data_IF_317816773280
#
_entry.id   IF_317816773280
#
_cell.length_a   1.000
_cell.length_b   1.000
_cell.length_c   1.000
_cell.angle_alpha   90.00
_cell.angle_beta   90.00
_cell.angle_gamma   90.00
#
_symmetry.space_group_name_H-M   'P 1'
#
loop_
_entity.id
_entity.type
_entity.pdbx_description
1 polymer ?
#
# COMPACT_ATOMS: atom_id res chain seq x y z
N UNK A 1 6.27 -29.39 7.78
CA UNK A 1 8.16 -29.80 7.76
C UNK A 1 8.88 -30.81 7.33
N UNK A 2 8.39 -31.45 6.04
CA UNK A 2 8.97 -32.48 5.19
C UNK A 2 9.46 -32.44 4.00
N UNK A 3 9.97 -31.42 3.69
CA UNK A 3 10.92 -30.95 2.56
C UNK A 3 12.47 -30.37 3.41
N UNK A 4 12.47 -30.27 4.42
CA UNK A 4 13.67 -30.02 5.05
C UNK A 4 14.37 -31.09 5.28
N UNK A 5 13.74 -32.41 5.98
CA UNK A 5 14.22 -33.47 6.01
C UNK A 5 15.22 -34.15 4.93
N UNK A 6 14.21 -34.03 3.90
CA UNK A 6 14.25 -34.27 2.44
C UNK A 6 15.37 -33.80 1.65
N UNK A 7 15.91 -33.16 2.32
CA UNK A 7 16.90 -31.98 1.52
C UNK A 7 17.62 -31.46 1.95
N UNK A 8 18.37 -32.22 3.43
CA UNK A 8 19.32 -31.90 3.94
C UNK A 8 20.43 -31.34 4.20
N UNK A 9 20.80 -32.37 2.93
CA UNK A 9 22.36 -32.45 2.50
C UNK A 9 22.87 -31.51 1.31
N UNK A 10 21.56 -30.53 0.81
CA UNK A 10 21.60 -29.77 -0.51
C UNK A 10 21.30 -28.21 0.80
N UNK A 11 21.15 -28.40 2.15
CA UNK A 11 20.60 -27.04 2.78
C UNK A 11 21.50 -26.08 3.48
N UNK A 12 22.34 -25.75 3.20
CA UNK A 12 23.29 -24.44 3.08
C UNK A 12 23.19 -23.91 4.92
N UNK A 13 22.10 -23.67 4.89
CA UNK A 13 21.32 -22.86 5.96
C UNK A 13 19.91 -22.97 6.11
N UNK A 14 19.40 -21.76 6.88
CA UNK A 14 18.06 -21.73 7.93
C UNK A 14 17.94 -20.30 7.63
N UNK A 15 17.32 -19.23 6.99
CA UNK A 15 17.34 -18.31 7.20
C UNK A 15 15.20 -18.16 7.61
N UNK A 16 14.92 -17.72 9.13
CA UNK A 16 14.26 -17.22 9.30
C UNK A 16 13.21 -15.34 9.03
N UNK A 17 12.42 -15.37 8.35
CA UNK A 17 11.95 -13.81 8.47
C UNK A 17 10.65 -14.17 7.44
N UNK A 18 10.36 -13.05 6.78
CA UNK A 18 9.16 -12.40 6.45
C UNK A 18 9.27 -12.46 4.86
N UNK A 19 8.76 -13.15 3.77
CA UNK A 19 9.29 -12.92 2.05
C UNK A 19 8.60 -11.42 1.16
N UNK A 20 6.77 -11.83 2.00
CA UNK A 20 6.24 -10.70 1.43
C UNK A 20 5.44 -9.83 2.48
N UNK A 21 5.97 -8.67 2.71
CA UNK A 21 5.28 -8.18 4.20
C UNK A 21 4.08 -7.02 3.76
N UNK A 22 2.52 -6.87 4.06
CA UNK A 22 1.72 -6.31 3.86
C UNK A 22 1.50 -5.49 5.29
N UNK A 23 1.58 -3.87 5.14
CA UNK A 23 0.75 -3.38 6.79
C UNK A 23 -0.38 -2.68 5.81
N UNK A 24 -1.26 -2.30 6.78
CA UNK A 24 -2.94 -2.03 6.47
C UNK A 24 -3.42 -0.86 6.99
N UNK A 25 -3.17 0.25 6.73
CA UNK A 25 -4.05 1.61 7.30
C UNK A 25 -5.22 1.89 7.24
N UNK A 26 -6.26 1.94 8.57
CA UNK A 26 -7.72 1.70 8.75
C UNK A 26 -7.78 3.13 9.29
N UNK A 27 -8.77 4.29 8.58
CA UNK A 27 -9.45 5.06 9.66
C UNK A 27 -10.62 4.44 9.89
N UNK A 28 -10.34 4.28 11.31
CA UNK A 28 -10.91 3.86 12.59
C UNK A 28 -12.60 4.70 12.14
N UNK A 29 -12.49 5.96 12.43
CA UNK A 29 -13.80 6.86 12.44
C UNK A 29 -14.70 6.00 11.34
N UNK A 30 -14.32 5.97 10.37
CA UNK A 30 -15.39 5.48 9.08
C UNK A 30 -15.49 3.85 9.51
N UNK A 31 -15.38 3.14 10.18
CA UNK A 31 -15.95 1.47 10.32
C UNK A 31 -16.92 2.14 11.79
N UNK A 32 -17.11 2.65 12.10
CA UNK A 32 -18.25 2.99 13.53
C UNK A 32 -19.59 4.11 12.81
N UNK A 33 -20.70 3.63 13.14
CA UNK A 33 -21.71 4.81 12.34
C UNK A 33 -22.03 6.29 13.53
N UNK A 34 -21.55 6.15 14.43
CA UNK A 34 -21.13 7.68 15.37
C UNK A 34 -19.64 8.20 14.43
N UNK A 35 -18.69 7.37 14.25
CA UNK A 35 -17.79 8.21 13.73
C UNK A 35 -17.87 8.62 12.29
N UNK A 36 -18.38 7.76 11.63
CA UNK A 36 -19.09 8.56 10.15
C UNK A 36 -19.97 9.76 10.14
N UNK A 37 -20.79 9.60 10.95
CA UNK A 37 -21.90 10.60 11.18
C UNK A 37 -20.89 12.26 11.80
N UNK A 38 -20.20 11.83 12.86
CA UNK A 38 -19.42 12.96 13.21
C UNK A 38 -18.73 13.44 12.70
N UNK A 39 -17.73 13.12 11.40
CA UNK A 39 -17.04 13.36 10.99
C UNK A 39 -17.84 14.44 9.73
N UNK A 40 -18.87 13.40 8.82
CA UNK A 40 -19.79 14.87 8.02
C UNK A 40 -20.34 15.72 8.74
N UNK A 41 -20.35 15.97 9.78
CA UNK A 41 -20.77 17.46 10.87
C UNK A 41 -19.63 17.93 10.66
N UNK A 42 -18.41 17.54 11.09
CA UNK A 42 -17.30 18.12 10.99
C UNK A 42 -17.15 18.93 9.71
N UNK A 43 -17.36 18.35 8.57
CA UNK A 43 -17.37 18.58 7.67
C UNK A 43 -18.45 19.49 6.73
N UNK A 44 -19.23 20.02 7.13
CA UNK A 44 -20.70 20.37 7.35
C UNK A 44 -21.59 19.87 6.14
N UNK A 45 -21.72 18.05 5.85
CA UNK A 45 -22.00 17.18 4.74
C UNK A 45 -23.22 16.94 5.16
N UNK A 46 -24.49 16.92 4.53
CA UNK A 46 -25.41 16.33 4.98
C UNK A 46 -25.73 14.76 4.54
N UNK A 47 -26.21 14.14 5.05
CA UNK A 47 -26.05 13.08 4.72
C UNK A 47 -26.68 12.54 3.21
N UNK A 48 -27.89 13.39 2.93
CA UNK A 48 -28.02 13.63 1.04
C UNK A 48 -27.13 13.98 0.49
N UNK A 49 -26.12 14.49 0.82
CA UNK A 49 -25.04 15.17 0.16
C UNK A 49 -23.46 14.47 -0.04
N UNK A 50 -23.84 13.56 0.91
CA UNK A 50 -22.45 12.43 1.08
C UNK A 50 -22.20 11.78 0.03
N UNK A 51 -22.75 11.38 -1.22
CA UNK A 51 -22.56 11.06 -2.79
C UNK A 51 -21.83 12.14 -3.23
N UNK A 52 -21.77 12.85 -3.43
CA UNK A 52 -22.02 14.32 -4.22
C UNK A 52 -20.37 14.41 -3.41
N UNK A 53 -19.97 14.80 -2.23
CA UNK A 53 -18.99 15.01 -1.16
C UNK A 53 -17.69 14.38 -1.36
N UNK A 54 -18.36 12.84 -1.76
CA UNK A 54 -17.28 11.50 -1.74
C UNK A 54 -17.04 11.84 -3.13
N UNK A 55 -17.75 11.96 -4.24
CA UNK A 55 -17.09 11.69 -5.55
C UNK A 55 -16.27 13.14 -5.62
N UNK A 56 -16.30 14.28 -5.09
CA UNK A 56 -15.29 15.13 -4.75
C UNK A 56 -13.76 14.96 -4.39
N UNK A 57 -14.48 14.13 -3.69
CA UNK A 57 -12.78 13.77 -2.48
C UNK A 57 -12.16 12.49 -3.80
N UNK A 58 -13.09 11.77 -3.83
CA UNK A 58 -12.06 11.05 -4.73
C UNK A 58 -11.95 11.40 -6.31
N UNK A 59 -12.25 12.79 -6.81
CA UNK A 59 -12.03 13.40 -7.62
C UNK A 59 -10.32 13.97 -7.55
N UNK A 60 -10.34 14.54 -6.54
CA UNK A 60 -8.97 14.99 -5.85
C UNK A 60 -8.13 14.01 -5.81
N UNK A 61 -8.19 13.49 -5.32
CA UNK A 61 -7.47 12.04 -5.48
C UNK A 61 -6.96 11.58 -6.28
N UNK A 62 -7.82 11.29 -7.28
CA UNK A 62 -7.17 10.63 -8.94
C UNK A 62 -6.90 12.11 -9.42
N UNK A 63 -6.75 13.09 -9.33
CA UNK A 63 -6.54 14.63 -9.73
C UNK A 63 -4.62 14.62 -9.30
N UNK A 64 -4.60 14.24 -7.97
CA UNK A 64 -3.34 14.63 -7.41
C UNK A 64 -2.40 13.24 -7.52
N UNK A 65 -2.63 11.99 -8.10
CA UNK A 65 -2.18 10.71 -8.58
C UNK A 65 -1.55 11.46 -9.48
N UNK A 66 -2.25 11.55 -10.80
CA UNK A 66 -2.04 12.16 -11.72
C UNK A 66 -0.93 13.47 -11.92
N UNK A 67 -1.19 14.26 -11.30
CA UNK A 67 -0.46 15.64 -10.90
C UNK A 67 0.94 14.86 -10.31
N UNK A 68 1.03 14.21 -9.45
CA UNK A 68 2.22 13.92 -8.83
C UNK A 68 2.78 12.48 -9.54
N UNK A 69 2.49 11.85 -10.77
CA UNK A 69 3.09 11.19 -11.81
C UNK A 69 3.50 11.79 -12.47
N UNK A 70 2.76 12.87 -13.47
CA UNK A 70 3.39 13.96 -14.21
C UNK A 70 4.44 15.02 -13.79
N UNK A 71 4.39 15.10 -12.51
CA UNK A 71 5.69 16.45 -12.25
C UNK A 71 6.79 15.52 -11.83
N UNK A 72 7.04 13.94 -11.76
CA UNK A 72 7.95 13.19 -11.80
C UNK A 72 8.45 12.91 -13.08
N UNK A 73 7.70 13.00 -14.17
CA UNK A 73 7.98 12.33 -15.40
C UNK A 73 7.51 11.18 -15.33
N UNK A 74 6.56 10.42 -14.90
CA UNK A 74 5.89 9.20 -14.23
C UNK A 74 4.74 9.11 -15.02
N UNK A 75 4.83 7.44 -15.45
CA UNK A 75 3.50 7.31 -16.01
C UNK A 75 2.25 6.83 -15.09
N UNK A 76 1.29 7.39 -15.44
CA UNK A 76 0.46 7.00 -15.36
C UNK A 76 -0.84 6.25 -15.89
N UNK A 77 -1.22 5.10 -15.86
CA UNK A 77 -1.70 4.03 -16.24
C UNK A 77 -2.87 3.50 -15.88
N UNK A 78 -4.36 3.59 -16.55
CA UNK A 78 -5.29 2.99 -16.45
C UNK A 78 -5.50 1.05 -16.59
N UNK A 79 -5.55 -0.03 -15.94
CA UNK A 79 -5.67 -1.07 -16.22
C UNK A 79 -7.23 -1.41 -16.30
N UNK A 80 -7.38 -1.74 -17.38
CA UNK A 80 -9.16 -2.06 -18.01
C UNK A 80 -9.29 -3.77 -17.73
N UNK A 81 -8.11 -4.45 -17.26
CA UNK A 81 -8.39 -5.91 -17.02
C UNK A 81 -7.73 -6.59 -15.66
N UNK A 82 -8.55 -7.53 -14.94
CA UNK A 82 -7.89 -8.32 -13.77
C UNK A 82 -6.99 -9.02 -13.97
N UNK A 83 -6.80 -9.39 -15.63
CA UNK A 83 -5.77 -10.54 -16.17
C UNK A 83 -3.99 -9.91 -16.20
N UNK A 84 -4.02 -8.59 -16.11
CA UNK A 84 -2.81 -7.30 -16.38
C UNK A 84 -2.40 -7.83 -15.29
N UNK A 85 -1.04 -8.18 -15.05
CA UNK A 85 0.01 -8.17 -13.36
C UNK A 85 0.00 -6.89 -13.18
N UNK A 86 -0.58 -6.12 -12.48
CA UNK A 86 0.07 -5.17 -12.09
C UNK A 86 1.76 -4.83 -11.77
N UNK A 87 1.69 -5.55 -10.94
CA UNK A 87 3.22 -5.86 -11.03
C UNK A 87 4.52 -5.89 -12.11
N UNK A 88 4.01 -6.87 -12.61
CA UNK A 88 4.84 -7.44 -14.15
C UNK A 88 4.52 -5.62 -15.03
N UNK A 89 3.46 -5.25 -14.98
CA UNK A 89 3.21 -3.84 -15.92
C UNK A 89 4.61 -2.55 -14.81
N UNK A 90 4.78 -2.64 -13.53
CA UNK A 90 5.40 -1.74 -13.32
C UNK A 90 7.25 -2.06 -13.34
N UNK A 91 7.40 -3.75 -13.48
CA UNK A 91 8.75 -3.96 -14.05
C UNK A 91 9.19 -3.91 -15.15
N UNK A 92 8.25 -3.86 -16.00
CA UNK A 92 7.97 -3.64 -17.04
C UNK A 92 8.58 -2.24 -17.58
N UNK A 93 7.92 -1.41 -16.87
CA UNK A 93 8.46 0.56 -16.80
C UNK A 93 9.30 0.48 -16.30
N UNK A 94 9.71 -0.10 -14.83
CA UNK A 94 11.24 0.27 -14.57
C UNK A 94 12.61 -0.59 -15.35
N UNK A 95 12.00 -1.44 -16.19
CA UNK A 95 13.09 -1.99 -17.54
C UNK A 95 13.13 -0.72 -18.40
N UNK A 96 11.94 -0.32 -18.96
CA UNK A 96 12.24 0.38 -20.12
C UNK A 96 13.02 1.79 -19.41
N UNK A 97 12.60 2.41 -18.70
CA UNK A 97 12.78 3.68 -17.80
C UNK A 97 13.07 3.47 -16.57
N UNK A 98 14.42 3.08 -15.91
CA UNK A 98 15.11 2.28 -15.05
C UNK A 98 14.91 3.90 -13.85
N UNK A 99 14.58 3.91 -12.71
CA UNK A 99 14.70 4.72 -11.46
C UNK A 99 15.63 3.88 -10.13
N UNK A 100 16.87 4.68 -10.09
CA UNK A 100 17.39 4.38 -8.81
C UNK A 100 16.49 4.54 -7.46
N UNK A 101 16.25 5.34 -7.44
CA UNK A 101 15.44 6.02 -5.78
C UNK A 101 14.24 6.61 -6.51
N UNK A 102 12.89 6.20 -6.17
CA UNK A 102 11.18 7.02 -6.15
C UNK A 102 10.47 6.59 -7.11
N UNK A 103 9.61 7.55 -7.04
CA UNK A 103 8.08 6.69 -7.90
C UNK A 103 8.51 5.89 -9.16
N UNK A 104 7.84 4.78 -9.55
CA UNK A 104 7.95 4.15 -10.44
C UNK A 104 6.94 4.27 -12.22
N UNK A 105 6.04 4.32 -11.65
CA UNK A 105 4.62 4.11 -11.82
C UNK A 105 3.42 4.55 -10.91
N UNK A 106 2.28 5.12 -11.58
CA UNK A 106 1.13 4.77 -10.79
C UNK A 106 0.08 3.93 -11.82
N UNK A 107 -0.49 2.65 -11.27
CA UNK A 107 -1.98 2.34 -11.73
C UNK A 107 -3.42 2.31 -11.46
N UNK A 108 -3.56 2.59 -12.30
CA UNK A 108 -5.39 2.75 -11.89
C UNK A 108 -6.09 1.81 -12.27
N UNK A 109 -6.79 0.84 -11.28
CA UNK A 109 -7.74 -0.14 -11.91
C UNK A 109 -8.87 -0.29 -10.89
N UNK A 110 -10.12 -1.11 -11.38
CA UNK A 110 -11.18 -1.02 -10.59
C UNK A 110 -11.17 -2.38 -9.98
N UNK A 111 -11.33 -2.35 -8.54
CA UNK A 111 -11.25 -3.68 -7.59
C UNK A 111 -12.55 -3.79 -6.51
N UNK A 112 -12.74 -4.67 -6.48
CA UNK A 112 -14.06 -5.25 -5.13
C UNK A 112 -13.47 -4.17 -3.75
N UNK A 113 -13.99 -3.29 -3.26
CA UNK A 113 -13.87 -2.95 -1.67
C UNK A 113 -14.97 -2.77 -0.83
N UNK A 114 -14.58 -2.92 0.48
CA UNK A 114 -15.54 -2.21 1.23
C UNK A 114 -15.90 -0.40 1.44
N UNK A 115 -16.86 0.37 0.94
CA UNK A 115 -17.28 1.20 0.81
C UNK A 115 -18.17 1.62 1.48
N UNK A 116 -18.24 3.19 2.11
CA UNK A 116 -19.40 3.82 2.66
C UNK A 116 -20.03 4.76 1.97
N UNK A 117 -21.48 4.20 1.91
CA UNK A 117 -22.47 4.83 1.42
C UNK A 117 -23.69 4.85 1.74
N UNK A 118 -24.20 6.10 0.99
CA UNK A 118 -25.40 7.04 2.23
C UNK A 118 -26.74 5.87 1.33
N UNK A 119 -27.63 5.43 2.08
CA UNK A 119 -28.64 4.70 1.65
C UNK A 119 -30.17 5.14 2.04
N UNK A 120 -31.21 4.96 1.25
CA UNK A 120 -32.79 5.47 1.95
C UNK A 120 -33.25 4.13 3.03
N UNK A 121 -33.17 4.03 4.66
CA UNK A 121 -33.69 3.47 5.28
C UNK A 121 -35.28 3.32 4.93
N UNK A 122 -36.38 2.03 4.53
CA UNK A 122 -37.54 1.91 4.12
C UNK A 122 -38.08 2.03 5.32
N UNK A 123 -37.62 1.54 6.28
CA UNK A 123 -38.53 1.10 7.95
C UNK A 123 -38.46 2.13 8.68
N UNK A 124 -37.50 3.16 9.09
CA UNK A 124 -37.10 4.40 9.62
C UNK A 124 -37.32 5.70 8.81
N UNK A 125 -37.47 5.29 7.42
CA UNK A 125 -37.45 6.45 6.59
C UNK A 125 -36.59 7.30 6.69
N UNK A 126 -35.77 7.37 7.05
CA UNK A 126 -34.23 8.07 7.01
C UNK A 126 -32.94 7.64 6.41
N UNK A 127 -32.23 8.68 6.28
CA UNK A 127 -30.87 8.42 5.37
C UNK A 127 -29.97 8.10 6.20
N UNK A 128 -29.04 7.16 5.90
CA UNK A 128 -28.22 6.58 6.73
C UNK A 128 -27.00 5.59 6.05
N UNK A 129 -25.51 6.30 6.86
CA UNK A 129 -24.75 5.92 6.04
C UNK A 129 -24.02 4.19 6.43
N UNK A 130 -23.79 3.33 5.47
CA UNK A 130 -23.14 2.24 5.56
C UNK A 130 -21.72 1.46 5.28
N UNK A 131 -21.30 0.86 5.35
CA UNK A 131 -19.86 -0.01 4.71
C UNK A 131 -20.70 -1.00 3.68
N UNK A 132 -20.87 -0.81 2.84
CA UNK A 132 -20.89 -2.32 1.98
C UNK A 132 -20.21 -2.26 0.83
N UNK A 133 -19.86 -4.12 0.44
CA UNK A 133 -18.91 -4.22 -0.70
C UNK A 133 -19.16 -3.83 -1.98
N UNK A 134 -18.36 -2.95 -2.99
CA UNK A 134 -18.41 -2.04 -3.92
C UNK A 134 -17.48 -2.37 -4.63
N UNK A 135 -17.28 -1.55 -6.08
CA UNK A 135 -16.27 -1.73 -6.84
C UNK A 135 -15.96 -0.05 -6.79
N UNK A 136 -14.80 0.11 -6.62
CA UNK A 136 -13.84 1.36 -6.53
C UNK A 136 -12.84 1.37 -6.75
N UNK A 137 -12.49 2.64 -7.98
CA UNK A 137 -11.26 2.54 -8.20
C UNK A 137 -9.74 3.18 -6.88
N UNK A 138 -8.70 1.50 -7.41
CA UNK A 138 -7.89 1.43 -6.27
C UNK A 138 -5.86 2.37 -7.37
N UNK A 139 -5.30 2.93 -6.31
CA UNK A 139 -4.54 3.50 -7.28
C UNK A 139 -2.87 3.17 -6.49
N UNK A 140 -2.59 2.05 -7.14
CA UNK A 140 -1.17 1.41 -6.67
C UNK A 140 0.26 2.56 -7.59
N UNK A 141 0.58 2.81 -6.07
CA UNK A 141 2.00 3.88 -6.86
C UNK A 141 2.92 2.68 -6.42
N UNK A 142 3.85 2.73 -7.43
CA UNK A 142 4.98 1.60 -6.82
C UNK A 142 6.35 2.14 -7.77
N UNK A 143 7.25 1.88 -6.70
CA UNK A 143 8.49 2.74 -6.04
C UNK A 143 9.37 1.86 -5.84
N UNK A 144 10.77 2.37 -6.22
CA UNK A 144 11.95 2.14 -5.89
C UNK A 144 12.45 2.57 -4.71
N UNK A 145 12.37 2.28 -3.31
CA UNK A 145 12.39 2.60 -2.01
C UNK A 145 13.83 2.44 -1.75
N UNK A 146 14.79 3.77 -1.36
CA UNK A 146 16.08 3.73 -0.69
C UNK A 146 16.32 2.31 0.32
N UNK A 147 15.73 2.18 1.05
CA UNK A 147 15.98 1.25 1.98
C UNK A 147 15.16 -0.39 1.39
N UNK A 148 13.66 -0.15 0.88
CA UNK A 148 13.36 -1.48 0.52
C UNK A 148 12.76 -1.98 -1.20
N UNK A 149 13.69 -1.11 -1.51
CA UNK A 149 13.53 -1.70 -3.31
C UNK A 149 12.55 -1.58 -3.40
N UNK A 150 12.47 -2.60 -4.27
CA UNK A 150 10.80 -2.35 -5.11
C UNK A 150 9.69 -2.82 -4.02
N UNK A 151 8.77 -1.62 -3.85
CA UNK A 151 7.83 -1.59 -3.39
C UNK A 151 6.09 -1.15 -3.83
N UNK A 152 4.87 -0.94 -3.04
CA UNK A 152 4.11 -0.62 -3.81
C UNK A 152 3.19 -0.25 -2.80
N UNK A 153 2.76 1.11 -2.75
CA UNK A 153 1.21 1.60 -2.17
C UNK A 153 -0.20 1.48 -2.69
N UNK A 154 -1.18 0.52 -1.93
CA UNK A 154 -2.44 0.57 -2.86
C UNK A 154 -3.24 1.53 -2.04
N UNK A 155 -3.86 2.44 -2.69
CA UNK A 155 -5.03 3.11 -2.24
C UNK A 155 -6.28 3.06 -2.48
N UNK A 156 -7.73 3.12 -1.78
CA UNK A 156 -8.49 3.28 -2.12
C UNK A 156 -9.11 4.66 -2.40
N UNK A 157 -9.53 4.81 -3.85
CA UNK A 157 -10.19 6.02 -4.32
C UNK A 157 -11.64 6.44 -3.06
N UNK A 158 -11.95 6.03 -3.09
CA UNK A 158 -13.45 5.80 -2.26
C UNK A 158 -13.40 5.65 -0.70
N UNK A 159 -14.41 6.37 -0.09
CA UNK A 159 -14.21 6.00 1.93
C UNK A 159 -14.25 4.57 1.89
N UNK A 160 -14.12 4.08 2.86
CA UNK A 160 -12.65 4.80 3.83
C UNK A 160 -11.38 5.05 3.67
N UNK A 161 -10.93 4.93 2.34
CA UNK A 161 -9.41 5.08 2.34
C UNK A 161 -8.83 4.49 2.43
N UNK A 162 -9.06 3.24 2.38
CA UNK A 162 -8.07 1.82 3.00
C UNK A 162 -6.91 1.63 2.15
N UNK A 163 -5.83 1.99 3.25
CA UNK A 163 -4.64 2.19 2.66
C UNK A 163 -3.18 0.76 3.24
N UNK A 164 -2.77 0.30 2.15
CA UNK A 164 -2.10 -0.81 1.92
C UNK A 164 -0.52 -1.07 1.30
N UNK A 165 0.40 -1.09 2.38
CA UNK A 165 1.97 -1.66 1.85
C UNK A 165 2.17 -2.39 1.84
N UNK A 166 3.01 -2.64 0.12
CA UNK A 166 3.88 -3.97 0.08
C UNK A 166 4.82 -4.25 0.15
N UNK A 167 6.18 -4.27 1.08
CA UNK A 167 7.44 -4.70 0.42
C UNK A 167 8.12 -6.12 0.71
N UNK A 168 9.17 -6.27 0.15
CA UNK A 168 9.59 -7.08 -0.13
C UNK A 168 10.65 -7.69 0.94
N UNK A 169 10.88 -8.30 1.81
CA UNK A 169 11.68 -8.65 2.88
C UNK A 169 12.98 -9.00 2.47
N UNK A 170 13.08 -10.03 1.74
CA UNK A 170 13.88 -10.55 0.76
C UNK A 170 14.82 -9.41 -0.07
N UNK A 171 14.07 -8.54 -0.89
CA UNK A 171 15.00 -7.54 -0.72
C UNK A 171 15.49 -6.46 -0.36
N UNK A 172 14.74 -6.56 1.05
CA UNK A 172 14.85 -5.39 2.27
C UNK A 172 16.33 -5.95 2.70
N UNK A 173 16.52 -7.34 3.01
CA UNK A 173 17.68 -8.40 3.45
C UNK A 173 18.96 -8.17 2.33
N UNK A 174 18.37 -8.19 1.14
CA UNK A 174 19.54 -7.85 0.37
C UNK A 174 20.30 -7.02 0.25
N UNK A 175 19.21 -5.90 0.09
CA UNK A 175 20.45 -4.58 0.73
C UNK A 175 21.02 -4.26 1.90
N UNK A 176 20.75 -5.24 2.81
CA UNK A 176 21.54 -4.94 3.83
C UNK A 176 22.85 -5.38 4.27
N UNK A 177 22.57 -6.70 3.30
CA UNK A 177 24.05 -7.46 2.94
C UNK A 177 24.70 -6.61 2.21
N UNK A 178 24.41 -5.94 1.03
CA UNK A 178 25.19 -5.14 0.22
C UNK A 178 25.90 -3.92 0.67
N UNK A 179 25.28 -3.47 2.09
CA UNK A 179 26.03 -2.73 2.94
C UNK A 179 26.76 -2.75 3.74
N UNK A 180 26.73 -4.16 4.27
CA UNK A 180 27.37 -4.62 5.40
C UNK A 180 28.88 -5.69 4.17
N UNK A 181 28.98 -5.38 3.22
CA UNK A 181 29.67 -6.18 2.39
C UNK A 181 29.59 -7.69 2.30
N UNK A 182 28.30 -8.08 2.83
CA UNK A 182 28.30 -9.54 2.88
C UNK A 182 27.96 -10.43 1.90
N UNK A 183 28.44 -11.47 0.83
CA UNK A 183 28.38 -11.96 -0.41
C UNK A 183 27.08 -12.74 -0.20
N UNK A 184 26.54 -12.92 -1.49
CA UNK A 184 25.16 -13.88 -1.34
C UNK A 184 25.40 -14.12 -2.85
N UNK A 185 24.33 -15.12 -3.22
CA UNK A 185 23.71 -15.60 -4.45
C UNK A 185 22.19 -15.63 -4.12
N UNK A 186 21.71 -15.22 -5.14
CA UNK A 186 20.01 -15.25 -5.66
C UNK A 186 19.70 -15.50 -6.74
N UNK A 187 18.66 -16.52 -6.81
CA UNK A 187 17.82 -16.79 -7.98
C UNK A 187 16.36 -15.85 -7.65
N UNK A 188 15.88 -15.10 -8.53
CA UNK A 188 15.07 -14.59 -8.17
C UNK A 188 14.67 -14.09 -6.61
N UNK A 189 13.58 -14.73 -6.74
CA UNK A 189 13.29 -14.01 -5.19
C UNK A 189 13.71 -14.87 -3.64
N UNK A 190 15.44 -15.89 -3.99
CA UNK A 190 15.74 -17.06 -3.47
C UNK A 190 16.88 -16.74 -3.14
N UNK A 191 17.52 -16.95 -1.89
CA UNK A 191 18.94 -16.74 -1.45
C UNK A 191 19.45 -18.25 -1.70
N UNK A 192 20.00 -18.47 -2.80
CA UNK A 192 20.99 -19.83 -2.89
C UNK A 192 22.61 -20.08 -2.00
N UNK A 193 22.95 -18.90 -1.62
CA UNK A 193 23.84 -18.53 -0.69
C UNK A 193 23.94 -17.26 0.15
N UNK A 194 24.56 -17.32 1.03
CA UNK A 194 24.77 -16.26 2.10
C UNK A 194 26.37 -16.19 2.60
N UNK A 195 26.95 -15.60 2.69
CA UNK A 195 28.53 -16.33 2.73
C UNK A 195 28.29 -16.07 4.94
N UNK A 196 27.52 -15.14 5.18
CA UNK A 196 27.70 -14.85 6.36
C UNK A 196 25.53 -15.47 7.14
N UNK A 197 25.56 -16.22 7.10
CA UNK A 197 24.03 -16.75 7.52
C UNK A 197 24.14 -16.45 9.05
N UNK A 198 24.47 -16.22 10.04
CA UNK A 198 23.75 -15.61 11.40
C UNK A 198 23.96 -14.24 11.25
N UNK A 199 24.68 -13.64 10.94
CA UNK A 199 25.00 -11.77 10.75
C UNK A 199 23.09 -11.51 9.52
N UNK A 200 22.99 -12.28 8.85
CA UNK A 200 21.89 -12.35 7.93
C UNK A 200 20.44 -12.28 9.03
N UNK A 201 20.40 -13.74 9.57
CA UNK A 201 19.63 -13.72 10.55
C UNK A 201 18.91 -12.33 11.36
N UNK A 202 20.13 -12.20 12.06
CA UNK A 202 20.34 -10.65 13.18
C UNK A 202 19.91 -9.32 12.44
N UNK A 203 20.39 -9.25 11.00
CA UNK A 203 19.64 -8.08 10.20
C UNK A 203 18.73 -8.62 10.06
N UNK A 204 17.70 -9.57 9.77
CA UNK A 204 16.43 -9.64 9.30
C UNK A 204 15.62 -9.68 10.37
N UNK A 205 15.86 -9.76 11.77
CA UNK A 205 15.30 -9.73 13.20
C UNK A 205 15.47 -8.31 13.43
N UNK A 206 16.06 -7.61 13.14
CA UNK A 206 15.87 -6.00 13.18
C UNK A 206 15.06 -5.76 12.78
N UNK A 207 14.85 -6.16 11.43
CA UNK A 207 13.43 -5.33 10.81
C UNK A 207 11.78 -5.28 11.30
N UNK A 208 12.43 -6.37 11.95
CA UNK A 208 10.20 -6.58 13.26
C UNK A 208 10.56 -5.52 13.90
N UNK A 209 11.80 -5.27 14.47
CA UNK A 209 11.87 -3.63 15.74
C UNK A 209 11.57 -2.74 15.44
N UNK A 210 11.75 -2.46 14.30
CA UNK A 210 11.73 -1.09 14.26
C UNK A 210 10.44 -0.55 13.99
N UNK A 211 10.12 1.07 14.16
CA UNK A 211 9.47 1.65 13.91
C UNK A 211 8.93 2.11 12.71
N UNK A 212 8.67 1.52 11.77
CA UNK A 212 7.80 2.11 10.47
C UNK A 212 6.71 2.90 9.84
N UNK A 213 6.16 2.79 11.10
CA UNK A 213 4.77 3.88 11.52
C UNK A 213 5.44 5.01 10.77
N UNK A 214 6.00 5.91 10.96
CA UNK A 214 6.60 6.93 10.86
C UNK A 214 6.43 7.36 9.63
N UNK A 215 7.68 6.33 8.75
CA UNK A 215 7.62 6.49 7.40
C UNK A 215 6.44 5.92 6.64
N UNK A 216 5.45 4.96 7.17
CA UNK A 216 3.98 4.92 6.35
C UNK A 216 3.32 5.96 6.49
N UNK A 217 3.42 6.85 8.07
CA UNK A 217 2.60 7.66 7.53
C UNK A 217 2.70 9.12 7.04
N UNK A 218 3.82 9.48 6.87
CA UNK A 218 4.72 10.53 5.71
C UNK A 218 4.08 9.66 4.62
N UNK A 219 4.58 8.64 4.22
CA UNK A 219 4.14 7.65 2.37
C UNK A 219 2.84 8.15 2.13
N UNK A 220 1.81 7.47 3.45
CA UNK A 220 0.20 8.10 3.13
C UNK A 220 0.04 9.25 3.29
N UNK A 221 0.56 10.34 3.86
CA UNK A 221 0.65 11.85 3.84
C UNK A 221 0.71 12.74 1.79
N UNK A 222 1.82 11.73 1.33
CA UNK A 222 2.12 12.21 0.02
C UNK A 222 1.41 11.37 -0.98
N UNK A 223 0.55 10.94 -1.06
CA UNK A 223 -0.12 10.25 -1.62
C UNK A 223 -1.58 10.54 -1.37
N UNK A 224 -2.10 10.86 -0.51
CA UNK A 224 -3.83 11.26 0.05
C UNK A 224 -3.55 12.64 0.47
N UNK A 225 -4.35 13.34 -0.53
CA UNK A 225 -4.23 14.82 0.15
C UNK A 225 -5.32 15.14 0.84
N UNK A 226 -6.15 14.43 0.99
CA UNK A 226 -7.46 14.54 2.21
C UNK A 226 -6.85 13.91 3.47
N UNK A 227 -6.00 13.59 3.61
CA UNK A 227 -5.21 13.18 5.34
C UNK A 227 -5.27 14.27 6.51
N UNK A 228 -4.45 15.23 5.56
CA UNK A 228 -4.27 16.35 6.78
C UNK A 228 -5.62 16.82 7.01
N UNK A 229 -6.88 16.57 6.46
CA UNK A 229 -8.17 17.01 6.92
C UNK A 229 -8.90 15.96 8.00
N UNK A 230 -8.41 14.79 7.96
CA UNK A 230 -8.68 14.02 8.54
C UNK A 230 -7.94 14.04 10.04
N UNK A 231 -6.70 14.32 10.31
CA UNK A 231 -6.00 14.35 11.10
C UNK A 231 -6.28 15.31 11.99
N UNK A 232 -6.30 16.80 11.30
CA UNK A 232 -7.62 17.53 12.30
C UNK A 232 -8.30 17.29 12.99
N UNK A 233 -9.07 16.67 12.56
CA UNK A 233 -10.45 16.28 12.67
C UNK A 233 -10.33 14.83 14.11
N UNK A 234 -8.88 14.55 14.10
CA UNK A 234 -8.91 13.18 15.42
C UNK A 234 -8.11 13.90 16.73
N UNK A 235 -8.00 15.26 17.07
CA UNK A 235 -7.83 16.20 17.99
C UNK A 235 -8.96 16.10 18.80
N UNK A 236 -10.21 15.99 18.83
CA UNK A 236 -11.11 16.43 19.69
C UNK A 236 -11.26 15.18 20.86
#
# INVERSE_FOLDING_TARGET
>A
MKSIDNYHDKIKGMLHGFDRIIFKGHLRQFFSPSGQKHFLSMENVLLKDYSAYAQSITSQIKEHARGMAESLGRPYIYLNSPKTSKEGTAQEILKKDPVKEGLICVLATVELCTALESYKNHETHKIELRNRPRKCLYLYFYYMDKEFGFMHVKLQTWFPFEIQIYINGREHLAKMLDQEGIGYQRYDNCFLQIDNLERAQELFNGFVERKLLRTFDALAHRIHPFLKRIDTTSTV
#
